data_IF_972848280247
#
_entry.id   IF_972848280247
#
_cell.length_a   1.000
_cell.length_b   1.000
_cell.length_c   1.000
_cell.angle_alpha   90.00
_cell.angle_beta   90.00
_cell.angle_gamma   90.00
#
_symmetry.space_group_name_H-M   'P 1'
#
loop_
_entity.id
_entity.type
_entity.pdbx_description
1 polymer ?
#
# COMPACT_ATOMS: atom_id res chain seq x y z
N UNK A 1 -16.08 19.62 -8.32
CA UNK A 1 -16.34 18.90 -8.67
C UNK A 1 -15.48 17.16 -7.86
N UNK A 2 -16.28 16.50 -7.50
CA UNK A 2 -16.37 15.29 -6.81
C UNK A 2 -15.27 14.73 -7.69
N UNK A 3 -14.06 14.06 -6.90
CA UNK A 3 -13.12 13.20 -7.96
C UNK A 3 -13.11 11.86 -7.50
N UNK A 4 -13.96 10.74 -8.20
CA UNK A 4 -13.97 9.51 -7.54
C UNK A 4 -12.27 8.59 -7.86
N UNK A 5 -12.00 8.14 -7.16
CA UNK A 5 -10.95 7.09 -7.47
C UNK A 5 -10.87 5.94 -7.39
N UNK A 6 -10.60 4.78 -8.36
CA UNK A 6 -10.78 3.68 -8.64
C UNK A 6 -9.01 2.89 -8.68
N UNK A 7 -9.29 1.44 -7.94
CA UNK A 7 -7.94 0.92 -7.58
C UNK A 7 -8.36 0.59 -9.33
N UNK A 8 -6.19 0.49 -8.95
CA UNK A 8 -5.43 -0.37 -10.10
C UNK A 8 -4.69 -1.40 -9.63
N UNK A 9 -4.85 -1.79 -8.70
CA UNK A 9 -3.75 -2.59 -8.35
C UNK A 9 -4.09 -3.84 -8.25
N UNK A 10 -5.18 -4.44 -9.24
CA UNK A 10 -5.53 -5.51 -10.08
C UNK A 10 -4.71 -5.71 -11.46
N UNK A 11 -5.17 -4.31 -12.03
CA UNK A 11 -4.57 -4.35 -13.40
C UNK A 11 -2.64 -4.40 -13.37
N UNK A 12 -1.93 -3.97 -12.55
CA UNK A 12 -0.80 -3.38 -11.49
C UNK A 12 -0.18 -5.31 -11.77
N UNK A 13 -1.22 -5.94 -10.53
CA UNK A 13 -0.88 -7.47 -10.44
C UNK A 13 -0.69 -8.06 -11.54
N UNK A 14 -1.70 -8.28 -12.21
CA UNK A 14 -1.91 -8.83 -14.02
C UNK A 14 -0.67 -8.46 -14.76
N UNK A 15 -0.08 -7.58 -14.96
CA UNK A 15 0.64 -7.03 -15.79
C UNK A 15 2.13 -7.52 -15.31
N UNK A 16 1.99 -7.85 -14.09
CA UNK A 16 3.18 -9.03 -13.07
C UNK A 16 2.89 -10.14 -13.40
N UNK A 17 1.83 -10.71 -14.05
CA UNK A 17 1.48 -11.94 -14.05
C UNK A 17 1.74 -12.52 -12.37
N UNK A 18 1.17 -11.99 -11.87
CA UNK A 18 0.74 -12.70 -10.02
C UNK A 18 -0.63 -13.11 -9.88
N UNK A 19 -0.70 -13.53 -9.10
CA UNK A 19 -2.01 -14.24 -8.60
C UNK A 19 -2.61 -13.19 -7.59
N UNK A 20 -3.41 -13.21 -6.88
CA UNK A 20 -4.03 -12.38 -5.71
C UNK A 20 -2.56 -12.85 -4.79
N UNK A 21 -3.08 -14.16 -4.79
CA UNK A 21 -2.18 -14.85 -3.19
C UNK A 21 -0.55 -14.57 -3.59
N UNK A 22 -0.30 -14.63 -4.92
CA UNK A 22 1.49 -13.88 -4.78
C UNK A 22 1.36 -12.65 -4.37
N UNK A 23 0.73 -11.89 -4.74
CA UNK A 23 0.96 -10.59 -4.45
C UNK A 23 0.88 -10.56 -2.98
N UNK A 24 -0.59 -11.20 -2.41
CA UNK A 24 -0.34 -10.94 -0.95
C UNK A 24 0.79 -11.80 -0.07
N UNK A 25 1.22 -12.56 -0.75
CA UNK A 25 2.65 -13.28 0.28
C UNK A 25 4.00 -12.16 0.22
N UNK A 26 3.86 -11.93 -1.19
CA UNK A 26 5.32 -10.93 -1.83
C UNK A 26 4.76 -9.44 -0.63
N UNK A 27 3.47 -8.96 -0.43
CA UNK A 27 3.40 -7.65 0.40
C UNK A 27 3.57 -7.82 1.83
N UNK A 28 3.08 -9.31 2.50
CA UNK A 28 3.31 -9.87 3.51
C UNK A 28 1.44 -9.90 4.34
N UNK A 29 0.46 -9.79 3.58
CA UNK A 29 -0.53 -9.53 3.65
C UNK A 29 -1.46 -10.66 3.15
N UNK A 30 -2.84 -10.95 3.70
CA UNK A 30 -3.53 -11.75 4.08
C UNK A 30 -4.19 -11.36 2.40
N UNK A 31 -4.58 -12.95 1.53
CA UNK A 31 -5.51 -12.45 0.08
C UNK A 31 -6.44 -11.94 0.22
N UNK A 32 -7.54 -12.17 1.07
CA UNK A 32 -8.58 -11.05 1.49
C UNK A 32 -8.18 -9.72 1.57
N UNK A 33 -7.37 -8.98 1.89
CA UNK A 33 -6.61 -7.59 1.95
C UNK A 33 -6.29 -7.24 0.63
N UNK A 34 -5.92 -7.88 -0.74
CA UNK A 34 -5.41 -7.61 -1.86
C UNK A 34 -6.96 -7.76 -2.50
N UNK A 35 -7.59 -8.67 -2.46
CA UNK A 35 -9.07 -8.70 -2.83
C UNK A 35 -9.65 -7.27 -2.51
N UNK A 36 -9.75 -6.90 -1.00
CA UNK A 36 -10.53 -5.49 -1.14
C UNK A 36 -9.31 -4.18 -1.77
N UNK A 37 -8.50 -4.27 -1.84
CA UNK A 37 -7.68 -3.22 -2.31
C UNK A 37 -8.32 -3.06 -3.85
N UNK A 38 -8.57 -4.53 -4.47
CA UNK A 38 -8.85 -4.30 -5.74
C UNK A 38 -10.43 -4.34 -5.80
N UNK A 39 -10.84 -4.31 -4.60
CA UNK A 39 -12.62 -4.48 -5.14
C UNK A 39 -13.06 -2.61 -4.76
N UNK A 40 -12.87 -2.45 -3.52
CA UNK A 40 -13.51 -1.29 -2.45
C UNK A 40 -12.92 -0.01 -3.12
N UNK A 41 -13.22 1.33 -2.93
CA UNK A 41 -13.20 2.47 -2.93
C UNK A 41 -12.54 2.88 -1.51
N UNK A 42 -13.29 2.10 -0.22
CA UNK A 42 -12.06 2.97 0.48
C UNK A 42 -10.59 2.49 0.74
N UNK A 43 -10.23 1.58 0.12
CA UNK A 43 -8.69 1.21 -0.40
C UNK A 43 -8.12 2.56 -0.55
N UNK A 44 -8.53 2.69 -1.75
CA UNK A 44 -7.71 3.83 -2.73
C UNK A 44 -8.17 4.68 -2.18
N UNK A 45 -9.05 5.48 -1.17
CA UNK A 45 -9.01 6.77 -0.49
C UNK A 45 -7.61 7.11 0.61
N UNK A 46 -7.13 5.62 1.07
CA UNK A 46 -5.83 5.52 1.95
C UNK A 46 -4.94 5.64 0.52
N UNK A 47 -4.78 5.31 -0.58
CA UNK A 47 -3.57 5.33 -1.64
C UNK A 47 -3.84 6.76 -2.04
N UNK A 48 -4.67 7.42 -2.01
CA UNK A 48 -5.12 9.18 -2.45
C UNK A 48 -4.46 9.68 -1.21
N UNK A 49 -4.39 9.40 -0.04
CA UNK A 49 -3.73 10.62 1.20
C UNK A 49 -2.12 9.83 1.44
N UNK A 50 -2.14 9.08 0.91
CA UNK A 50 -0.63 8.66 1.38
C UNK A 50 0.29 9.38 -0.04
N UNK A 51 -0.27 9.35 -1.61
CA UNK A 51 -0.03 10.23 -2.65
C UNK A 51 0.01 11.51 -2.30
N UNK A 52 -0.67 12.42 -1.60
CA UNK A 52 -0.97 13.55 -1.07
C UNK A 52 0.38 13.37 -0.53
N UNK A 53 0.08 12.53 0.69
CA UNK A 53 1.42 13.51 1.89
C UNK A 53 2.66 13.16 1.65
N UNK A 54 3.01 12.27 0.42
CA UNK A 54 4.06 12.41 -0.57
C UNK A 54 4.49 13.42 -1.05
N UNK A 55 3.29 13.81 -1.70
CA UNK A 55 3.88 15.30 -2.72
C UNK A 55 3.66 16.29 -2.19
N UNK A 56 2.87 16.51 -0.85
CA UNK A 56 3.03 17.83 0.10
C UNK A 56 4.91 17.69 0.71
N UNK A 57 5.11 16.35 0.86
CA UNK A 57 6.29 16.40 2.00
C UNK A 57 7.78 16.53 0.75
N UNK A 58 7.90 16.02 -0.50
CA UNK A 58 8.74 16.10 -1.83
C UNK A 58 9.13 14.39 -1.33
N UNK A 59 8.90 13.57 -1.21
CA UNK A 59 8.95 12.31 -0.51
C UNK A 59 8.39 10.81 -1.09
N UNK A 60 8.68 9.62 -0.70
CA UNK A 60 8.42 8.64 -1.11
C UNK A 60 7.51 7.57 -0.23
N UNK A 61 7.19 6.76 -0.35
CA UNK A 61 6.70 6.11 0.69
C UNK A 61 7.23 5.67 1.44
N UNK A 62 8.48 4.74 1.57
CA UNK A 62 9.65 4.63 2.04
C UNK A 62 9.91 5.27 2.89
N UNK A 63 9.98 6.93 2.67
CA UNK A 63 10.34 7.78 3.24
C UNK A 63 9.52 7.98 4.61
N UNK A 64 8.22 7.53 4.81
CA UNK A 64 7.47 7.51 5.83
C UNK A 64 7.37 6.76 7.12
N UNK A 65 8.61 5.77 7.12
CA UNK A 65 8.88 4.93 7.86
C UNK A 65 10.24 4.70 8.19
N UNK A 66 10.82 4.10 9.55
CA UNK A 66 12.09 3.99 9.75
C UNK A 66 12.26 2.85 10.41
N UNK A 67 13.00 1.75 10.84
CA UNK A 67 13.39 1.27 12.14
C UNK A 67 13.86 1.78 12.82
N UNK A 68 13.40 1.68 14.15
CA UNK A 68 14.21 1.92 16.08
C UNK A 68 14.57 0.53 16.40
N UNK A 69 16.16 0.73 16.60
CA UNK A 69 16.63 -0.97 17.02
C UNK A 69 15.94 -0.43 18.87
N UNK A 70 15.49 -1.74 19.51
CA UNK A 70 15.43 -1.50 20.74
C UNK A 70 16.09 -2.13 21.23
N UNK A 71 17.63 -1.99 21.22
CA UNK A 71 18.83 -1.76 21.89
C UNK A 71 17.99 -1.54 23.67
N UNK A 72 19.02 -3.02 23.86
CA UNK A 72 18.14 -3.24 25.60
C UNK A 72 19.19 -2.55 25.98
N UNK A 73 18.48 -1.63 27.02
CA UNK A 73 19.71 -1.25 28.34
C UNK A 73 20.20 -2.50 29.31
N UNK A 74 21.26 -2.85 28.89
CA UNK A 74 22.58 -3.69 29.25
C UNK A 74 22.93 -2.35 30.72
N UNK A 75 22.12 -2.84 31.97
CA UNK A 75 22.99 -2.53 32.85
C UNK A 75 23.64 -3.83 33.66
#
# INVERSE_FOLDING_TARGET
MEKIYVSKVADLRKLKNLTQRQLALLVGVDTSTIRNWEKDRDGTKTFVKIAKLCKVLDCSPKDLFGIQDILGNET
#
